data_IF_539970940391
#
_entry.id   IF_539970940391
#
_cell.length_a   1.000
_cell.length_b   1.000
_cell.length_c   1.000
_cell.angle_alpha   90.00
_cell.angle_beta   90.00
_cell.angle_gamma   90.00
#
_symmetry.space_group_name_H-M   'P 1'
#
loop_
_entity.id
_entity.type
_entity.pdbx_description
1 polymer ?
#
# COMPACT_ATOMS: atom_id res chain seq x y z
N UNK A 1 -26.29 -9.94 56.66
CA UNK A 1 -27.56 -10.21 56.95
C UNK A 1 -28.41 -9.30 56.06
N UNK A 2 -29.20 -10.50 54.90
CA UNK A 2 -29.59 -11.74 54.73
C UNK A 2 -29.42 -11.45 53.00
N UNK A 3 -29.07 -12.37 52.43
CA UNK A 3 -29.58 -14.16 51.80
C UNK A 3 -31.19 -14.06 51.38
N UNK A 4 -30.81 -14.17 50.25
CA UNK A 4 -31.56 -15.11 49.15
C UNK A 4 -32.80 -16.17 49.70
N UNK A 5 -33.63 -16.23 48.20
CA UNK A 5 -33.37 -17.16 47.29
C UNK A 5 -33.99 -16.83 46.05
N UNK A 6 -33.42 -17.54 44.97
CA UNK A 6 -33.74 -17.97 43.81
C UNK A 6 -35.16 -19.16 44.15
N UNK A 7 -35.95 -19.38 42.47
CA UNK A 7 -36.06 -20.25 41.51
C UNK A 7 -37.15 -20.03 41.29
N UNK A 8 -36.52 -20.48 39.22
CA UNK A 8 -36.76 -21.12 38.32
C UNK A 8 -38.51 -20.45 37.46
N UNK A 9 -39.22 -20.65 36.34
CA UNK A 9 -38.27 -21.28 35.37
C UNK A 9 -39.65 -21.46 34.40
N UNK A 10 -38.77 -20.93 32.65
CA UNK A 10 -39.55 -21.65 31.54
C UNK A 10 -38.54 -21.39 29.96
N UNK A 11 -37.93 -21.95 29.57
CA UNK A 11 -37.87 -22.41 28.05
C UNK A 11 -38.76 -22.45 27.10
N UNK A 12 -38.86 -22.38 25.80
CA UNK A 12 -38.16 -23.09 24.91
C UNK A 12 -37.95 -21.95 23.80
N UNK A 13 -36.87 -22.26 23.11
CA UNK A 13 -36.80 -22.13 21.52
C UNK A 13 -36.23 -20.93 20.85
N UNK A 14 -34.97 -21.06 20.46
CA UNK A 14 -34.23 -21.54 19.34
C UNK A 14 -34.31 -20.94 17.77
N UNK A 15 -33.34 -20.52 17.47
CA UNK A 15 -32.97 -19.94 16.35
C UNK A 15 -31.39 -19.40 16.62
N UNK A 16 -30.69 -20.06 16.12
CA UNK A 16 -28.62 -19.68 15.48
C UNK A 16 -29.00 -18.77 14.90
N UNK A 17 -28.46 -17.53 14.68
CA UNK A 17 -28.15 -16.55 13.80
C UNK A 17 -26.43 -16.22 14.62
N UNK A 18 -25.69 -16.65 14.20
CA UNK A 18 -23.91 -15.92 14.16
C UNK A 18 -24.05 -14.80 13.39
N UNK A 19 -23.71 -13.76 14.38
CA UNK A 19 -23.43 -12.13 13.40
C UNK A 19 -21.94 -12.21 13.69
N UNK A 20 -21.68 -12.24 12.13
CA UNK A 20 -19.98 -12.10 11.98
C UNK A 20 -20.05 -10.90 12.11
N UNK A 21 -18.53 -10.43 12.84
CA UNK A 21 -17.46 -8.92 13.30
C UNK A 21 -16.88 -9.38 11.75
N UNK A 22 -17.14 -8.45 10.94
CA UNK A 22 -16.52 -7.90 9.98
C UNK A 22 -15.52 -6.85 10.05
N UNK A 23 -14.45 -6.84 10.04
CA UNK A 23 -13.25 -5.82 10.36
C UNK A 23 -12.41 -6.47 8.91
N UNK A 24 -12.59 -5.05 7.90
CA UNK A 24 -12.10 -5.21 6.91
C UNK A 24 -10.71 -4.27 6.59
N UNK A 25 -9.88 -4.16 6.18
CA UNK A 25 -8.89 -3.56 6.31
C UNK A 25 -8.04 -4.15 5.13
N UNK A 26 -8.36 -3.81 3.68
CA UNK A 26 -7.20 -4.05 2.00
C UNK A 26 -7.11 -2.34 1.49
N UNK A 27 -6.24 -2.34 0.82
CA UNK A 27 -6.23 -1.92 -0.09
C UNK A 27 -4.59 -0.61 -0.48
N UNK A 28 -3.95 -0.09 -1.14
CA UNK A 28 -3.18 -1.26 -2.37
C UNK A 28 -2.48 -0.13 -3.11
N UNK A 29 -1.94 -0.69 -4.03
CA UNK A 29 -1.33 -0.58 -5.78
C UNK A 29 -2.17 -0.37 -6.80
N UNK A 30 -2.06 0.77 -7.79
CA UNK A 30 -2.20 0.34 -8.74
C UNK A 30 -2.13 1.52 -10.27
N UNK A 31 -1.31 1.60 -10.90
CA UNK A 31 -1.29 1.63 -12.22
C UNK A 31 -0.29 1.65 -13.27
N UNK A 32 -1.34 0.83 -14.56
CA UNK A 32 -0.69 0.80 -16.02
C UNK A 32 0.31 -0.26 -16.28
N UNK A 33 -0.93 -0.78 -17.60
CA UNK A 33 -0.08 -1.85 -18.19
C UNK A 33 -1.13 -1.37 -20.07
N UNK A 34 -0.38 -1.02 -21.20
CA UNK A 34 -1.51 -0.77 -22.45
C UNK A 34 -0.59 0.40 -22.49
N UNK A 35 0.65 0.53 -23.80
CA UNK A 35 0.19 0.71 -25.51
C UNK A 35 1.69 -0.49 -26.12
N UNK A 36 1.52 -1.20 -26.94
CA UNK A 36 2.62 -1.92 -28.10
C UNK A 36 2.03 -1.34 -29.11
N UNK A 37 3.11 -1.69 -29.96
CA UNK A 37 3.43 -1.28 -31.63
C UNK A 37 4.29 -0.66 -31.36
N UNK A 38 5.51 -0.28 -32.17
CA UNK A 38 6.10 -0.12 -33.00
C UNK A 38 7.53 -0.33 -33.01
N UNK A 39 8.43 -1.05 -34.43
CA UNK A 39 9.65 -1.64 -34.35
C UNK A 39 9.58 -3.23 -34.21
N UNK A 40 9.33 -4.08 -35.30
CA UNK A 40 9.75 -5.37 -35.60
C UNK A 40 11.67 -5.56 -35.55
N UNK A 41 12.19 -6.03 -34.51
CA UNK A 41 13.39 -6.68 -35.30
C UNK A 41 13.39 -8.24 -34.20
N UNK A 42 14.02 -9.04 -34.97
CA UNK A 42 13.82 -11.22 -35.15
C UNK A 42 14.13 -10.93 -33.51
N UNK A 43 13.62 -12.56 -33.39
CA UNK A 43 13.88 -12.60 -31.72
C UNK A 43 15.68 -13.40 -32.11
N UNK A 44 16.52 -12.58 -30.95
CA UNK A 44 17.31 -13.24 -30.81
C UNK A 44 17.38 -13.89 -29.79
N UNK A 45 17.17 -15.27 -29.73
CA UNK A 45 17.50 -16.67 -28.88
C UNK A 45 18.35 -16.00 -27.72
N UNK A 46 17.84 -15.63 -26.86
CA UNK A 46 18.24 -15.20 -25.59
C UNK A 46 18.39 -16.53 -24.87
N UNK A 47 19.98 -16.59 -25.04
CA UNK A 47 20.73 -18.13 -23.74
C UNK A 47 20.24 -17.36 -22.81
N UNK A 48 19.72 -18.43 -21.44
CA UNK A 48 19.61 -17.88 -19.93
C UNK A 48 21.02 -17.99 -19.71
N UNK A 49 21.36 -16.65 -18.87
CA UNK A 49 22.44 -16.51 -17.83
C UNK A 49 22.46 -17.47 -17.06
N UNK A 50 23.47 -18.52 -16.73
CA UNK A 50 23.72 -19.31 -15.73
C UNK A 50 23.97 -18.55 -14.56
N UNK A 51 23.25 -18.74 -13.59
CA UNK A 51 22.81 -19.21 -12.23
C UNK A 51 24.58 -18.17 -11.48
N UNK A 52 23.84 -17.54 -10.96
CA UNK A 52 24.36 -16.91 -8.74
C UNK A 52 24.54 -18.10 -8.27
N UNK A 53 26.01 -18.78 -8.07
CA UNK A 53 25.45 -20.14 -7.29
C UNK A 53 24.72 -19.25 -5.81
N UNK A 54 24.20 -20.76 -5.79
CA UNK A 54 23.34 -20.53 -4.62
C UNK A 54 24.52 -20.01 -2.98
N UNK A 55 24.68 -19.58 -1.96
CA UNK A 55 25.51 -19.74 -1.06
C UNK A 55 25.74 -20.81 -0.71
N UNK A 56 27.19 -21.69 -0.17
CA UNK A 56 27.08 -22.69 0.15
C UNK A 56 26.71 -22.52 1.70
N UNK A 57 25.69 -23.51 2.82
CA UNK A 57 25.89 -23.80 3.76
C UNK A 57 26.83 -22.91 4.56
N UNK A 58 27.26 -21.70 4.28
CA UNK A 58 28.41 -21.10 5.22
C UNK A 58 27.24 -20.94 6.66
N UNK A 59 27.39 -21.29 7.99
CA UNK A 59 27.21 -20.59 9.28
C UNK A 59 26.94 -19.54 8.73
N UNK A 60 25.52 -19.17 9.19
CA UNK A 60 25.11 -17.55 9.89
C UNK A 60 25.04 -17.03 10.68
N UNK A 61 25.84 -15.98 10.96
CA UNK A 61 25.46 -15.12 12.19
C UNK A 61 24.70 -14.42 11.88
N UNK A 62 23.61 -14.78 12.80
CA UNK A 62 22.09 -13.49 12.75
C UNK A 62 22.59 -12.47 13.73
N UNK A 63 21.86 -11.25 13.16
CA UNK A 63 22.14 -9.61 13.56
C UNK A 63 20.89 -9.57 13.64
N UNK A 64 20.33 -8.51 14.60
CA UNK A 64 18.94 -8.10 15.11
C UNK A 64 18.88 -6.96 14.95
N UNK A 65 17.52 -6.11 16.09
CA UNK A 65 17.47 -4.76 16.41
C UNK A 65 16.24 -4.19 16.11
N UNK A 66 16.37 -3.25 16.01
CA UNK A 66 14.87 -2.22 16.46
C UNK A 66 14.41 -2.04 15.22
N UNK A 67 15.53 -1.37 14.22
CA UNK A 67 15.23 -0.62 12.90
C UNK A 67 14.79 -1.50 11.73
N UNK A 68 13.56 -1.32 11.45
CA UNK A 68 13.07 -1.90 9.84
C UNK A 68 14.00 -1.55 8.86
N UNK A 69 14.23 -2.72 7.95
CA UNK A 69 15.19 -2.63 6.42
C UNK A 69 14.13 -3.06 5.94
N UNK A 70 13.61 -2.31 4.86
CA UNK A 70 13.10 -3.00 3.89
C UNK A 70 13.56 -3.65 2.57
N UNK A 71 13.41 -5.03 1.93
CA UNK A 71 13.40 -5.51 1.00
C UNK A 71 12.63 -4.69 -0.41
N UNK A 72 13.41 -4.47 -1.77
CA UNK A 72 12.73 -4.15 -2.50
C UNK A 72 12.87 -5.38 -3.90
N UNK A 73 11.98 -4.58 -4.89
CA UNK A 73 11.99 -5.61 -5.51
C UNK A 73 11.51 -6.94 -5.49
N UNK A 74 10.90 -7.53 -4.79
CA UNK A 74 10.19 -8.67 -4.34
C UNK A 74 9.04 -9.51 -5.33
N UNK A 75 8.78 -8.05 -6.09
CA UNK A 75 7.83 -8.24 -7.34
C UNK A 75 8.31 -9.51 -8.36
N UNK A 76 9.25 -9.19 -8.50
CA UNK A 76 10.20 -10.15 -9.03
C UNK A 76 10.56 -11.41 -8.40
N UNK A 77 10.41 -12.02 -7.20
CA UNK A 77 10.82 -13.10 -6.80
C UNK A 77 9.16 -13.78 -5.85
N UNK A 78 7.91 -13.11 -6.15
CA UNK A 78 6.74 -13.60 -5.41
C UNK A 78 6.62 -14.98 -5.71
N UNK A 79 7.49 -16.26 -6.60
CA UNK A 79 7.22 -17.12 -6.11
C UNK A 79 8.27 -17.87 -5.58
N UNK A 80 8.95 -17.67 -5.68
CA UNK A 80 10.13 -17.79 -3.98
C UNK A 80 9.61 -17.44 -2.78
N UNK A 81 9.17 -16.41 -2.75
CA UNK A 81 8.35 -15.88 -0.91
C UNK A 81 6.98 -16.50 -0.95
N UNK A 82 6.15 -17.20 -1.51
CA UNK A 82 5.18 -18.24 -1.82
C UNK A 82 5.63 -19.37 -0.96
N UNK A 83 6.94 -20.07 -1.57
CA UNK A 83 7.87 -21.36 -1.38
C UNK A 83 8.43 -21.12 0.52
N UNK A 84 8.57 -19.94 0.54
CA UNK A 84 8.93 -19.78 1.46
C UNK A 84 8.31 -19.89 2.68
N UNK A 85 7.20 -19.38 2.60
CA UNK A 85 5.80 -19.52 3.24
C UNK A 85 4.95 -20.57 3.37
N UNK A 86 5.77 -21.31 2.85
CA UNK A 86 5.09 -23.02 2.52
C UNK A 86 3.72 -23.27 1.69
N UNK A 87 3.89 -22.47 0.51
CA UNK A 87 3.19 -22.65 -0.54
C UNK A 87 2.58 -21.53 -0.90
N UNK A 88 1.17 -21.17 -1.92
CA UNK A 88 0.14 -20.38 -1.98
C UNK A 88 -1.02 -20.94 -1.54
N UNK A 89 -1.08 -19.48 -0.72
CA UNK A 89 -3.12 -19.82 0.28
C UNK A 89 -3.61 -18.58 -0.18
N UNK A 90 -4.76 -18.50 -0.03
CA UNK A 90 -5.82 -17.71 -0.18
C UNK A 90 -5.67 -16.48 1.03
N UNK A 91 -4.66 -16.83 1.92
CA UNK A 91 -5.30 -16.18 3.63
C UNK A 91 -3.93 -15.28 3.28
N UNK A 92 -3.80 -14.34 4.69
CA UNK A 92 -3.05 -13.77 5.02
C UNK A 92 -1.64 -14.73 5.37
N UNK A 93 -0.45 -13.74 5.65
CA UNK A 93 0.70 -14.33 5.84
C UNK A 93 1.42 -13.31 6.36
N UNK A 94 1.74 -13.71 7.59
CA UNK A 94 3.18 -13.76 8.32
C UNK A 94 3.86 -14.41 9.14
N UNK A 95 5.25 -14.76 8.59
CA UNK A 95 5.89 -15.71 8.77
C UNK A 95 7.38 -15.09 9.37
N UNK A 96 7.75 -15.55 10.02
CA UNK A 96 9.34 -15.00 10.80
C UNK A 96 10.16 -15.76 9.92
N UNK A 97 11.39 -14.98 9.26
CA UNK A 97 12.40 -15.45 8.69
C UNK A 97 13.85 -14.97 9.04
N UNK A 98 14.27 -16.40 8.79
CA UNK A 98 16.15 -15.77 8.76
C UNK A 98 16.52 -15.25 7.11
N UNK A 99 16.82 -13.84 7.00
CA UNK A 99 17.26 -13.30 5.99
C UNK A 99 18.35 -13.36 5.62
N UNK A 100 19.51 -13.61 4.83
CA UNK A 100 20.81 -13.87 4.63
C UNK A 100 21.22 -12.59 3.69
N UNK A 101 22.02 -11.74 3.68
CA UNK A 101 22.99 -10.66 2.90
C UNK A 101 23.87 -11.08 1.77
N UNK A 102 23.90 -11.09 0.81
CA UNK A 102 24.60 -11.10 -0.18
C UNK A 102 25.28 -10.04 -0.98
N UNK A 103 26.67 -10.00 -0.91
CA UNK A 103 26.90 -8.42 -1.87
C UNK A 103 27.10 -9.35 -3.24
N UNK A 104 26.20 -8.69 -4.40
CA UNK A 104 27.19 -9.18 -5.56
C UNK A 104 27.70 -8.23 -6.36
N UNK A 105 29.13 -8.39 -6.36
CA UNK A 105 30.74 -8.12 -7.24
C UNK A 105 30.19 -7.57 -8.41
N UNK A 106 29.46 -8.48 -9.37
CA UNK A 106 29.27 -8.05 -10.72
C UNK A 106 27.91 -8.23 -10.96
N UNK A 107 27.31 -6.81 -10.61
CA UNK A 107 25.76 -7.04 -10.77
C UNK A 107 25.82 -6.19 -12.30
N UNK A 108 25.25 -6.21 -12.67
CA UNK A 108 24.96 -4.92 -14.73
C UNK A 108 24.26 -3.69 -14.30
N UNK A 109 23.68 -3.28 -12.69
CA UNK A 109 22.73 -2.33 -13.02
C UNK A 109 23.34 -1.57 -11.83
N UNK A 110 23.44 -1.82 -10.45
CA UNK A 110 24.33 -1.64 -9.53
C UNK A 110 25.44 -2.20 -9.26
N UNK A 111 26.84 -1.97 -8.80
CA UNK A 111 27.74 -2.51 -8.32
C UNK A 111 27.60 -2.36 -7.09
N UNK A 112 27.05 -1.69 -5.83
CA UNK A 112 26.54 -2.21 -4.62
C UNK A 112 25.89 -3.13 -4.56
N UNK A 113 24.97 -3.46 -5.49
CA UNK A 113 23.59 -4.78 -4.96
C UNK A 113 23.90 -5.68 -3.71
N UNK A 114 23.27 -5.20 -2.81
CA UNK A 114 23.03 -6.41 -1.83
C UNK A 114 21.71 -7.15 -2.17
N UNK A 115 21.56 -8.80 -2.35
CA UNK A 115 20.64 -9.10 -2.90
C UNK A 115 20.30 -10.33 -1.06
N UNK A 116 18.92 -10.26 -1.19
CA UNK A 116 18.41 -11.18 0.50
C UNK A 116 17.67 -12.20 -0.26
N UNK A 117 18.48 -13.11 0.47
CA UNK A 117 17.89 -14.62 0.38
C UNK A 117 17.20 -15.29 1.58
N UNK A 118 16.05 -15.97 1.83
CA UNK A 118 15.99 -16.84 2.44
C UNK A 118 15.16 -18.35 2.23
N UNK A 119 15.77 -19.18 3.10
CA UNK A 119 15.79 -20.75 2.73
C UNK A 119 16.24 -21.20 1.23
N UNK A 120 17.78 -20.14 1.24
CA UNK A 120 18.68 -20.49 -0.44
C UNK A 120 17.69 -19.36 -1.44
N UNK A 121 16.79 -19.13 -1.31
CA UNK A 121 16.27 -18.55 -2.46
C UNK A 121 16.26 -16.99 -2.17
N UNK A 122 16.01 -16.60 -3.63
CA UNK A 122 16.71 -15.26 -3.87
C UNK A 122 14.93 -13.93 -3.85
N UNK A 123 15.19 -13.37 -2.25
CA UNK A 123 13.71 -12.93 -2.26
C UNK A 123 13.35 -11.28 -3.17
N UNK A 124 14.58 -10.64 -2.89
CA UNK A 124 15.03 -9.32 -3.18
C UNK A 124 16.39 -8.43 -3.21
N UNK A 125 16.27 -7.74 -2.70
CA UNK A 125 17.42 -6.39 -2.58
C UNK A 125 17.37 -5.27 -1.78
N UNK A 126 18.52 -5.22 -0.90
CA UNK A 126 17.98 -3.69 -0.29
C UNK A 126 18.01 -2.65 -1.81
N UNK A 127 17.32 -1.63 -0.77
CA UNK A 127 17.21 -0.44 -1.96
C UNK A 127 18.79 0.11 -2.27
N UNK A 128 19.10 0.76 -3.39
CA UNK A 128 20.26 1.09 -4.01
C UNK A 128 21.13 2.43 -2.69
N UNK A 129 20.28 3.35 -2.21
CA UNK A 129 20.95 3.96 -1.56
C UNK A 129 21.33 2.98 0.00
N UNK A 130 20.32 2.24 0.45
CA UNK A 130 20.82 1.20 1.64
C UNK A 130 21.98 0.89 1.26
N UNK A 131 22.08 -0.58 -0.19
CA UNK A 131 22.92 -1.01 -0.54
C UNK A 131 24.18 0.06 -0.70
N UNK A 132 24.23 0.78 -1.47
CA UNK A 132 25.52 1.72 -1.26
C UNK A 132 25.83 2.00 0.44
N UNK A 133 25.27 2.27 1.20
CA UNK A 133 25.23 2.29 2.65
C UNK A 133 26.13 1.57 3.90
N UNK A 134 25.50 -0.17 3.53
CA UNK A 134 25.25 -1.07 4.12
C UNK A 134 26.47 -2.09 3.67
N UNK A 135 26.98 -1.75 2.61
CA UNK A 135 28.10 -3.06 1.81
C UNK A 135 29.03 -2.39 2.21
N UNK A 136 29.81 -1.51 2.89
CA UNK A 136 31.08 -1.98 3.65
C UNK A 136 30.91 -2.69 5.22
N UNK A 137 30.22 -2.18 5.76
CA UNK A 137 29.78 -2.34 6.84
C UNK A 137 29.44 -3.85 7.04
N UNK A 138 28.60 -4.65 5.55
CA UNK A 138 28.16 -5.90 5.65
C UNK A 138 29.56 -6.67 5.26
N UNK A 139 30.59 -6.50 4.13
CA UNK A 139 31.29 -6.70 4.28
C UNK A 139 32.55 -7.10 5.14
N UNK A 140 32.49 -5.98 5.85
CA UNK A 140 33.61 -6.21 7.21
C UNK A 140 33.03 -7.06 8.03
N UNK A 141 31.53 -7.19 8.51
CA UNK A 141 31.13 -8.41 9.41
C UNK A 141 31.46 -9.20 8.59
N UNK A 142 30.93 -9.45 7.12
CA UNK A 142 31.27 -10.93 6.70
C UNK A 142 32.73 -11.28 6.85
N UNK A 143 33.68 -10.36 6.83
CA UNK A 143 35.45 -11.19 6.97
C UNK A 143 35.94 -11.66 8.47
N UNK A 144 34.79 -10.54 9.32
CA UNK A 144 35.52 -10.20 10.67
C UNK A 144 34.42 -11.66 11.50
N UNK A 145 33.18 -11.98 11.10
CA UNK A 145 32.80 -13.47 11.53
C UNK A 145 33.43 -14.80 10.76
N UNK A 146 33.83 -14.74 9.31
CA UNK A 146 33.91 -15.69 8.41
C UNK A 146 32.48 -16.54 8.19
N UNK A 147 31.91 -15.63 8.33
CA UNK A 147 30.34 -16.43 7.95
C UNK A 147 29.65 -15.88 7.20
N UNK A 148 27.91 -16.12 6.75
CA UNK A 148 27.39 -15.35 6.14
C UNK A 148 26.82 -14.66 7.16
N UNK A 149 26.39 -13.27 6.94
CA UNK A 149 25.36 -12.48 7.68
C UNK A 149 24.13 -12.47 7.51
N UNK A 150 23.16 -12.61 8.46
CA UNK A 150 21.78 -12.58 8.22
C UNK A 150 21.12 -11.58 9.18
N UNK A 151 19.76 -11.54 9.16
CA UNK A 151 18.96 -10.86 9.84
C UNK A 151 17.58 -11.28 10.32
N UNK A 152 17.08 -11.59 11.08
CA UNK A 152 15.90 -11.89 11.79
C UNK A 152 14.42 -10.56 10.77
N UNK A 153 13.56 -11.44 10.31
CA UNK A 153 12.58 -10.81 9.36
C UNK A 153 11.60 -11.08 9.27
N UNK A 154 10.39 -10.54 8.62
CA UNK A 154 8.97 -11.37 8.51
C UNK A 154 8.52 -11.10 7.15
N UNK A 155 8.22 -12.60 6.95
CA UNK A 155 7.19 -12.15 5.35
C UNK A 155 6.20 -11.63 5.57
N UNK A 156 5.41 -10.72 5.21
CA UNK A 156 3.79 -10.85 5.10
C UNK A 156 3.10 -10.25 4.02
N UNK A 157 2.39 -10.34 3.72
CA UNK A 157 1.47 -9.80 2.68
C UNK A 157 0.23 -10.98 2.32
N UNK A 158 -0.13 -11.57 1.33
CA UNK A 158 -1.14 -12.46 1.04
C UNK A 158 -2.51 -12.38 0.75
N UNK A 159 -3.51 -12.90 0.84
CA UNK A 159 -4.73 -13.11 0.41
C UNK A 159 -5.41 -12.49 -0.35
N UNK A 160 -6.68 -13.26 -0.84
CA UNK A 160 -7.63 -12.60 -1.87
C UNK A 160 -7.73 -11.12 -1.41
N UNK A 161 -7.57 -10.13 -2.89
CA UNK A 161 -7.92 -8.89 -2.95
C UNK A 161 -8.78 -9.11 -4.44
N UNK A 162 -9.75 -8.56 -4.78
CA UNK A 162 -10.76 -8.04 -5.95
C UNK A 162 -10.03 -8.41 -7.19
N UNK A 163 -8.79 -8.15 -7.36
CA UNK A 163 -8.09 -7.80 -8.34
C UNK A 163 -6.92 -9.19 -8.28
N UNK A 164 -6.75 -10.08 -7.64
CA UNK A 164 -5.74 -11.56 -6.90
C UNK A 164 -5.71 -11.77 -5.99
N UNK A 165 -4.57 -12.42 -5.34
CA UNK A 165 -4.26 -12.80 -4.27
C UNK A 165 -2.66 -11.76 -4.31
N UNK A 166 -2.88 -11.15 -3.03
CA UNK A 166 -1.86 -9.93 -2.91
C UNK A 166 -0.64 -10.89 -2.77
N UNK A 167 0.19 -9.24 -3.08
CA UNK A 167 1.80 -9.88 -3.01
C UNK A 167 2.28 -10.22 -1.63
N UNK A 168 3.58 -10.64 -1.37
CA UNK A 168 4.11 -10.92 -0.54
C UNK A 168 5.15 -9.86 -0.32
N UNK A 169 5.36 -8.98 0.90
CA UNK A 169 7.11 -8.31 0.72
C UNK A 169 7.33 -8.59 2.11
N UNK A 170 9.07 -8.42 2.26
CA UNK A 170 9.65 -8.57 3.48
C UNK A 170 9.97 -7.36 3.82
N UNK A 171 10.32 -7.32 5.41
CA UNK A 171 11.22 -6.24 6.38
C UNK A 171 12.04 -7.50 7.16
N UNK A 172 13.48 -6.64 7.31
CA UNK A 172 14.32 -7.11 8.46
C UNK A 172 14.43 -6.59 9.58
N UNK A 173 15.03 -6.88 10.45
CA UNK A 173 15.17 -5.76 12.00
C UNK A 173 16.77 -5.91 12.11
N UNK A 174 17.09 -4.74 12.16
CA UNK A 174 18.84 -4.60 12.46
C UNK A 174 19.09 -3.80 13.44
N UNK A 175 20.73 -3.10 13.62
CA UNK A 175 20.42 -2.21 14.29
C UNK A 175 21.98 -1.50 12.95
N UNK A 176 21.70 -0.38 12.75
CA UNK A 176 22.78 -0.02 11.71
C UNK A 176 24.24 0.27 12.30
N UNK A 177 24.44 0.18 13.52
CA UNK A 177 25.82 0.41 14.47
C UNK A 177 26.70 -0.93 13.86
N UNK A 178 25.91 -2.14 13.69
CA UNK A 178 26.64 -3.63 13.42
C UNK A 178 27.26 -3.40 12.27
N UNK A 179 26.31 -2.54 11.04
CA UNK A 179 27.29 -2.38 9.41
C UNK A 179 28.77 -1.20 9.98
N UNK A 180 28.75 -0.70 10.91
CA UNK A 180 29.27 0.56 10.72
C UNK A 180 28.90 1.94 10.78
N UNK A 181 27.23 1.92 10.14
CA UNK A 181 26.33 2.81 10.17
C UNK A 181 26.22 3.18 11.33
N UNK A 182 26.84 4.62 12.15
CA UNK A 182 26.38 5.22 12.79
C UNK A 182 25.29 5.31 13.57
N UNK A 183 24.67 4.82 14.21
CA UNK A 183 23.32 4.78 14.92
C UNK A 183 23.01 5.83 14.91
N UNK A 184 22.51 6.12 14.08
CA UNK A 184 21.77 7.90 13.40
C UNK A 184 22.33 9.01 14.31
N UNK A 185 23.56 8.92 14.84
CA UNK A 185 24.21 10.54 14.52
C UNK A 185 23.65 10.66 13.11
N UNK A 186 23.37 11.74 13.09
CA UNK A 186 22.95 12.34 11.45
C UNK A 186 24.02 12.59 10.75
N UNK A 187 24.19 12.16 9.45
CA UNK A 187 25.51 12.52 8.69
C UNK A 187 25.62 14.19 8.75
N UNK A 188 26.67 14.35 8.70
CA UNK A 188 27.50 15.98 8.53
C UNK A 188 26.31 16.43 7.15
N UNK A 189 25.87 16.91 8.25
CA UNK A 189 24.67 18.68 7.73
C UNK A 189 25.06 18.65 5.74
N UNK A 190 26.45 18.47 5.28
CA UNK A 190 26.56 19.04 4.50
C UNK A 190 26.15 18.07 2.94
N UNK A 191 26.02 16.84 3.54
CA UNK A 191 25.92 15.74 2.39
C UNK A 191 24.25 15.50 1.99
N UNK A 192 23.25 15.64 3.25
CA UNK A 192 21.88 15.59 3.23
C UNK A 192 20.67 16.84 2.79
N UNK A 193 21.99 17.62 2.97
CA UNK A 193 20.91 19.29 2.23
C UNK A 193 20.44 18.82 0.76
N UNK A 194 19.33 18.58 0.60
CA UNK A 194 18.67 18.62 -0.86
C UNK A 194 17.67 17.38 -1.26
N UNK A 195 17.61 16.31 -0.21
CA UNK A 195 16.82 15.01 -0.46
C UNK A 195 16.01 14.78 0.42
N UNK A 196 15.38 15.71 1.16
CA UNK A 196 14.17 15.65 1.76
C UNK A 196 12.95 14.78 1.63
N UNK A 197 12.94 13.73 2.68
CA UNK A 197 11.96 12.92 2.17
C UNK A 197 10.90 13.05 3.09
N UNK A 198 11.08 12.92 4.62
CA UNK A 198 9.85 13.26 5.47
C UNK A 198 10.41 14.64 6.57
N UNK A 199 11.51 15.19 5.95
CA UNK A 199 11.77 16.57 6.86
C UNK A 199 12.48 16.44 8.08
N UNK A 200 12.07 15.23 8.71
CA UNK A 200 12.79 14.84 10.54
C UNK A 200 14.10 15.30 10.16
N UNK A 201 14.67 14.47 9.41
CA UNK A 201 16.14 14.67 8.94
C UNK A 201 16.84 16.21 9.28
N UNK A 202 16.19 16.74 8.32
CA UNK A 202 16.63 18.41 8.14
C UNK A 202 16.11 18.78 9.04
N UNK A 203 15.06 18.71 9.94
CA UNK A 203 14.29 19.26 10.72
C UNK A 203 15.45 19.23 12.06
N UNK A 204 15.98 18.62 12.62
CA UNK A 204 17.06 17.96 13.59
C UNK A 204 17.83 18.19 12.88
N UNK A 205 18.51 18.44 12.06
CA UNK A 205 19.89 19.29 11.49
C UNK A 205 19.75 21.07 11.86
N UNK A 206 18.44 21.78 11.38
CA UNK A 206 18.05 22.86 11.32
C UNK A 206 17.93 23.19 12.99
N UNK A 207 17.22 22.63 13.75
CA UNK A 207 17.64 22.85 15.43
C UNK A 207 18.69 22.47 15.75
N UNK A 208 19.61 21.93 15.42
CA UNK A 208 21.09 21.75 16.15
C UNK A 208 21.60 22.85 15.80
N UNK A 209 21.15 23.84 14.36
CA UNK A 209 22.41 24.56 13.68
C UNK A 209 21.88 26.43 14.08
N UNK A 210 20.35 26.01 14.64
CA UNK A 210 19.80 27.80 15.07
C UNK A 210 18.78 27.58 16.31
N UNK A 211 18.43 26.47 17.08
CA UNK A 211 17.55 26.22 17.88
C UNK A 211 15.92 27.24 17.51
N UNK A 212 15.44 26.89 16.15
CA UNK A 212 14.22 27.65 16.01
C UNK A 212 13.25 26.90 16.45
N UNK A 213 13.06 26.03 17.01
CA UNK A 213 12.18 24.35 17.63
C UNK A 213 13.10 23.87 18.28
N UNK A 214 12.34 23.03 19.17
CA UNK A 214 12.92 22.02 19.95
C UNK A 214 12.70 20.54 19.87
N UNK A 215 13.69 19.90 19.13
CA UNK A 215 13.17 18.51 18.41
C UNK A 215 13.54 17.66 20.15
N UNK A 216 13.95 18.16 21.46
CA UNK A 216 14.29 17.19 22.09
C UNK A 216 13.72 16.00 22.65
N UNK A 217 12.12 16.34 22.54
CA UNK A 217 11.33 15.94 23.30
C UNK A 217 11.29 14.19 22.33
N UNK A 218 11.84 13.92 21.45
CA UNK A 218 12.07 12.58 20.58
C UNK A 218 12.87 11.64 21.31
N UNK A 219 13.69 12.05 21.88
CA UNK A 219 14.99 11.33 22.69
C UNK A 219 14.30 11.08 24.18
N UNK A 220 13.69 12.09 24.78
CA UNK A 220 12.78 11.87 25.91
C UNK A 220 11.40 11.28 25.38
N UNK A 221 11.27 10.60 25.08
CA UNK A 221 9.93 9.42 24.76
C UNK A 221 10.03 8.08 25.24
N UNK A 222 8.96 7.66 26.06
CA UNK A 222 9.55 6.47 26.72
C UNK A 222 9.64 5.75 25.65
N UNK A 223 10.06 4.03 25.87
CA UNK A 223 10.37 2.45 25.29
C UNK A 223 9.16 2.36 25.02
N UNK A 224 7.88 2.66 25.75
CA UNK A 224 6.98 1.62 25.84
C UNK A 224 5.84 2.00 24.99
N UNK A 225 5.39 1.43 23.98
CA UNK A 225 4.53 2.33 23.02
C UNK A 225 3.37 3.38 23.44
N UNK A 226 2.33 2.72 24.50
CA UNK A 226 1.07 3.32 25.38
C UNK A 226 1.57 4.20 26.27
N UNK A 227 2.77 3.95 26.57
CA UNK A 227 3.26 5.77 27.61
C UNK A 227 3.68 6.23 26.26
N UNK A 228 4.28 6.48 25.38
CA UNK A 228 4.86 7.22 24.05
C UNK A 228 3.49 8.21 23.96
N UNK A 229 2.86 6.93 22.94
CA UNK A 229 1.36 8.19 22.74
C UNK A 229 0.62 8.89 24.05
N UNK A 230 0.76 8.87 25.08
CA UNK A 230 0.41 9.36 26.26
C UNK A 230 1.43 10.50 26.73
N UNK A 231 2.33 10.48 26.53
CA UNK A 231 3.24 11.42 26.34
C UNK A 231 3.40 12.58 25.52
N UNK A 232 3.23 12.23 23.86
CA UNK A 232 3.01 12.71 22.67
C UNK A 232 2.02 13.63 22.59
N UNK A 233 0.83 12.89 23.04
CA UNK A 233 -0.81 14.05 23.05
C UNK A 233 -0.51 14.95 24.64
N UNK A 234 -0.02 15.06 25.60
CA UNK A 234 0.62 15.91 26.17
C UNK A 234 1.33 16.91 25.52
N UNK A 235 2.27 16.97 24.98
CA UNK A 235 3.23 17.74 24.39
C UNK A 235 2.42 18.88 23.50
N UNK A 236 1.57 17.97 22.37
CA UNK A 236 0.10 18.50 21.36
C UNK A 236 -0.54 19.55 21.99
N UNK A 237 -0.75 19.48 23.39
CA UNK A 237 -1.64 20.35 23.93
C UNK A 237 -1.08 21.77 24.62
N UNK A 238 0.36 21.66 24.68
CA UNK A 238 1.15 23.02 25.15
C UNK A 238 2.19 23.31 24.35
N UNK A 239 2.57 22.33 23.24
CA UNK A 239 3.99 23.02 22.28
C UNK A 239 2.97 24.23 21.22
N UNK A 240 3.70 25.39 21.12
CA UNK A 240 2.92 26.25 20.20
C UNK A 240 3.70 26.11 18.95
N UNK A 241 4.53 25.56 18.73
CA UNK A 241 5.52 25.29 17.62
C UNK A 241 5.27 24.90 16.19
N UNK A 242 4.68 25.37 15.37
CA UNK A 242 4.07 24.59 14.25
C UNK A 242 5.28 23.24 13.65
N UNK A 243 6.30 23.49 13.30
CA UNK A 243 7.03 22.24 13.10
C UNK A 243 7.44 21.61 14.05
N UNK A 244 7.30 21.31 15.45
CA UNK A 244 7.61 20.22 16.60
C UNK A 244 6.63 19.91 16.08
N UNK A 245 5.14 20.42 16.44
CA UNK A 245 4.04 19.72 16.29
C UNK A 245 3.61 19.01 15.26
N UNK A 246 4.21 19.43 13.81
CA UNK A 246 4.03 18.44 12.68
C UNK A 246 4.54 16.88 13.09
N UNK A 247 6.13 17.28 13.24
CA UNK A 247 6.82 15.51 13.50
C UNK A 247 6.11 15.12 14.91
N UNK A 248 5.74 15.99 16.00
CA UNK A 248 4.57 15.16 17.50
C UNK A 248 3.36 14.57 16.58
N UNK A 249 2.96 14.99 15.62
CA UNK A 249 1.85 13.99 15.07
C UNK A 249 2.29 13.37 14.13
N UNK A 250 3.32 13.45 13.38
CA UNK A 250 4.00 11.90 12.22
C UNK A 250 4.13 11.09 13.20
N UNK A 251 4.72 11.25 14.45
CA UNK A 251 5.16 10.40 15.58
C UNK A 251 3.80 9.68 16.49
N UNK A 252 2.85 10.67 16.51
CA UNK A 252 1.69 9.90 17.12
C UNK A 252 0.48 8.87 16.20
N UNK A 253 0.73 9.76 15.08
CA UNK A 253 0.13 8.92 13.89
C UNK A 253 0.51 7.55 14.05
N UNK A 254 2.07 7.20 13.90
CA UNK A 254 2.99 6.47 13.26
C UNK A 254 2.25 5.54 14.65
N UNK A 255 2.80 5.75 15.78
CA UNK A 255 2.61 4.81 16.43
C UNK A 255 1.24 4.20 16.97
N UNK A 256 0.00 4.93 16.61
CA UNK A 256 -1.23 4.88 17.52
C UNK A 256 -1.32 3.92 15.83
N UNK A 257 -0.85 3.86 14.37
CA UNK A 257 -1.27 2.97 13.79
C UNK A 257 -0.31 1.62 13.92
N UNK A 258 0.49 1.47 14.52
CA UNK A 258 1.07 0.39 15.07
C UNK A 258 0.49 -0.15 16.06
N UNK A 259 0.09 0.56 16.79
CA UNK A 259 -0.45 -0.36 17.85
C UNK A 259 -2.45 -0.22 17.82
N UNK A 260 -2.23 -0.61 16.35
CA UNK A 260 -4.16 -0.61 16.23
C UNK A 260 -5.08 -2.04 16.14
N UNK A 261 -3.89 -2.86 16.81
CA UNK A 261 -4.15 -4.16 17.52
C UNK A 261 -3.64 -4.85 18.70
N UNK A 262 -2.98 -3.71 19.63
CA UNK A 262 -3.27 -3.66 21.10
C UNK A 262 -4.42 -3.22 21.64
N UNK A 263 -4.84 -2.17 21.35
CA UNK A 263 -6.11 -1.69 22.24
C UNK A 263 -7.63 -1.18 21.53
N UNK A 264 -8.44 -1.13 21.13
CA UNK A 264 -9.66 -1.45 20.62
C UNK A 264 -10.16 0.32 19.92
N UNK A 265 -9.46 1.37 20.77
CA UNK A 265 -9.86 2.64 20.66
C UNK A 265 -8.29 3.33 19.48
N UNK A 266 -7.32 2.20 18.99
CA UNK A 266 -6.02 2.58 18.48
C UNK A 266 -6.42 3.19 17.28
N UNK A 267 -7.36 3.16 16.70
CA UNK A 267 -7.55 3.18 15.20
C UNK A 267 -8.42 4.04 15.35
N UNK A 268 -9.79 4.11 16.32
CA UNK A 268 -10.48 5.77 16.25
C UNK A 268 -9.73 7.12 16.91
N UNK A 269 -8.55 6.53 17.40
CA UNK A 269 -7.76 7.60 18.01
C UNK A 269 -7.01 7.98 16.66
N UNK A 270 -6.27 7.19 15.79
CA UNK A 270 -5.15 7.41 14.70
C UNK A 270 -5.97 8.42 13.54
N UNK A 271 -7.54 7.95 13.69
CA UNK A 271 -8.13 9.38 12.62
C UNK A 271 -8.55 10.33 13.39
N UNK A 272 -8.75 10.27 14.84
CA UNK A 272 -8.84 12.15 15.38
C UNK A 272 -7.54 12.55 15.30
N UNK A 273 -6.59 11.90 15.76
CA UNK A 273 -5.05 12.17 15.21
C UNK A 273 -4.76 12.88 13.93
N UNK A 274 -4.87 12.21 12.78
CA UNK A 274 -4.94 13.03 11.73
C UNK A 274 -5.38 13.67 11.45
N UNK A 275 -6.73 13.96 11.67
CA UNK A 275 -8.10 15.09 11.72
C UNK A 275 -7.53 16.13 12.25
N UNK A 276 -6.73 16.29 13.93
CA UNK A 276 -6.36 16.96 14.65
C UNK A 276 -4.67 17.98 13.69
N UNK A 277 -4.14 16.97 12.78
CA UNK A 277 -3.17 16.89 12.19
C UNK A 277 -3.25 18.44 10.71
N UNK A 278 -4.35 17.65 9.91
CA UNK A 278 -4.98 18.91 9.11
C UNK A 278 -5.43 19.87 9.43
N UNK A 279 -5.97 20.10 10.81
CA UNK A 279 -7.15 21.76 11.59
C UNK A 279 -5.85 22.10 11.73
N UNK A 280 -4.37 21.53 11.87
CA UNK A 280 -3.48 22.64 11.75
C UNK A 280 -2.26 22.79 10.62
N UNK A 281 -2.55 22.06 9.85
CA UNK A 281 -1.51 21.80 8.67
C UNK A 281 -1.66 22.93 7.68
N UNK A 282 -2.73 24.07 7.74
CA UNK A 282 -2.20 25.15 7.01
C UNK A 282 -0.87 26.53 7.30
N UNK A 283 -1.24 26.16 9.04
CA UNK A 283 0.19 26.75 9.83
C UNK A 283 1.12 26.45 10.05
N UNK A 284 0.97 25.36 9.44
CA UNK A 284 1.76 24.10 10.07
C UNK A 284 3.29 24.13 8.11
N UNK A 285 2.07 24.05 7.51
CA UNK A 285 2.91 24.06 5.83
C UNK A 285 3.37 25.67 5.77
N UNK A 286 3.05 26.91 6.11
CA UNK A 286 3.71 28.27 6.13
C UNK A 286 4.65 27.91 7.10
N UNK A 287 4.91 27.44 8.25
CA UNK A 287 6.34 27.51 8.46
C UNK A 287 6.96 26.34 8.13
N UNK A 288 6.94 25.16 7.62
CA UNK A 288 8.29 24.35 6.94
C UNK A 288 8.51 24.77 5.49
N UNK A 289 7.43 26.39 4.59
CA UNK A 289 7.93 26.28 3.76
C UNK A 289 8.91 27.73 4.11
N UNK A 290 9.02 28.39 5.13
CA UNK A 290 9.76 29.28 5.45
C UNK A 290 10.75 29.07 5.99
N UNK A 291 10.75 27.69 6.53
CA UNK A 291 12.30 27.60 7.59
C UNK A 291 12.95 26.50 5.98
N UNK A 292 12.27 25.38 5.09
CA UNK A 292 12.57 24.73 4.37
C UNK A 292 12.53 24.96 2.78
N UNK A 293 11.86 25.79 2.39
CA UNK A 293 11.55 26.48 0.79
C UNK A 293 10.51 25.49 0.16
N UNK A 294 10.24 24.24 1.25
CA UNK A 294 9.17 22.66 0.40
C UNK A 294 8.59 22.40 1.45
N UNK A 295 7.88 21.80 1.03
CA UNK A 295 7.03 20.86 1.72
C UNK A 295 7.38 19.37 2.28
N UNK A 296 7.33 18.85 3.12
CA UNK A 296 8.00 17.55 2.88
C UNK A 296 7.14 16.17 2.76
N UNK A 297 7.11 14.84 2.97
CA UNK A 297 6.39 14.27 2.96
C UNK A 297 5.54 13.77 3.83
N UNK A 298 4.11 14.83 3.55
CA UNK A 298 2.96 14.37 4.43
C UNK A 298 1.90 13.25 4.27
N UNK A 299 2.84 12.29 4.92
CA UNK A 299 2.43 11.30 5.39
C UNK A 299 1.00 10.52 5.56
N UNK A 300 0.33 11.88 6.52
CA UNK A 300 -1.16 11.68 6.77
C UNK A 300 -2.00 11.38 6.21
N UNK A 301 -1.76 12.57 4.60
CA UNK A 301 -2.87 12.44 3.57
C UNK A 301 -2.68 11.00 2.84
N UNK A 302 -1.79 9.97 2.36
CA UNK A 302 -1.69 9.20 1.51
C UNK A 302 -2.07 8.21 2.44
N UNK A 303 -2.10 7.72 4.06
CA UNK A 303 -2.90 7.05 4.84
C UNK A 303 -4.35 7.24 5.03
N UNK A 304 -4.62 8.71 4.53
CA UNK A 304 -6.20 8.54 5.21
C UNK A 304 -6.84 8.57 3.66
N UNK A 305 -6.28 8.61 2.59
CA UNK A 305 -6.60 8.13 1.63
C UNK A 305 -7.09 6.99 1.43
N UNK A 306 -5.88 6.10 1.53
CA UNK A 306 -6.16 4.64 1.91
C UNK A 306 -6.56 4.04 2.38
N UNK A 307 -7.42 4.88 3.84
CA UNK A 307 -8.26 4.24 5.27
C UNK A 307 -9.70 4.27 4.70
N UNK A 308 -9.71 5.53 4.23
CA UNK A 308 -11.11 6.49 3.76
C UNK A 308 -11.66 5.25 2.27
N UNK A 309 -10.74 4.58 1.53
CA UNK A 309 -11.02 3.41 0.47
C UNK A 309 -11.02 2.48 1.13
N UNK A 310 -10.60 1.66 2.20
CA UNK A 310 -10.97 0.60 2.77
C UNK A 310 -12.00 0.45 3.45
N UNK A 311 -12.46 1.95 3.84
CA UNK A 311 -13.84 2.45 4.42
C UNK A 311 -15.12 2.30 3.05
N UNK A 312 -14.46 2.42 1.96
CA UNK A 312 -15.67 2.38 0.52
C UNK A 312 -16.08 3.85 0.96
N UNK A 313 -15.30 4.64 1.43
CA UNK A 313 -15.79 6.05 1.36
C UNK A 313 -15.34 6.96 0.83
N UNK A 314 -15.93 6.49 -0.51
CA UNK A 314 -14.76 7.81 -2.13
C UNK A 314 -14.74 8.97 -1.63
N UNK A 315 -15.71 10.00 -1.42
CA UNK A 315 -15.93 11.07 -1.14
C UNK A 315 -14.94 11.58 0.14
N UNK A 316 -14.74 10.90 0.77
CA UNK A 316 -13.43 11.42 2.11
C UNK A 316 -12.36 10.95 1.48
N UNK A 317 -11.97 9.78 0.69
CA UNK A 317 -11.09 9.44 -0.15
C UNK A 317 -10.42 10.55 -0.88
N UNK A 318 -10.95 10.77 -1.96
CA UNK A 318 -11.27 12.17 -2.44
C UNK A 318 -10.69 13.68 -2.05
N UNK A 319 -11.69 13.50 -0.89
CA UNK A 319 -11.20 15.33 0.23
C UNK A 319 -9.73 15.55 0.69
N UNK A 320 -9.55 14.00 1.41
CA UNK A 320 -8.34 13.88 1.46
C UNK A 320 -7.04 13.75 0.71
N UNK A 321 -7.11 13.12 -0.62
CA UNK A 321 -5.98 13.32 -1.58
C UNK A 321 -5.89 15.21 -2.61
N UNK A 322 -7.37 15.28 -2.32
CA UNK A 322 -7.68 17.10 -2.64
C UNK A 322 -6.81 17.82 -1.79
N UNK A 323 -7.07 17.75 -0.43
CA UNK A 323 -6.32 18.41 1.05
C UNK A 323 -4.83 18.26 0.89
N UNK A 324 -4.56 17.13 0.53
CA UNK A 324 -3.00 17.03 0.42
C UNK A 324 -2.22 17.65 -0.58
N UNK A 325 -2.31 17.35 -1.94
CA UNK A 325 -2.47 18.09 -3.03
C UNK A 325 -2.70 19.31 -2.73
N UNK A 326 -3.43 19.91 -2.25
CA UNK A 326 -3.67 21.51 -1.83
C UNK A 326 -2.02 22.08 -1.01
N UNK A 327 -2.16 20.86 0.09
CA UNK A 327 -0.81 21.39 1.06
C UNK A 327 0.18 21.55 0.03
N UNK A 328 0.60 20.80 -0.91
CA UNK A 328 1.77 20.72 -1.56
C UNK A 328 1.80 21.55 -2.26
N UNK A 329 0.71 21.78 -3.08
CA UNK A 329 0.99 22.92 -4.00
C UNK A 329 1.95 22.65 -5.53
N UNK A 330 3.06 24.02 -5.47
CA UNK A 330 3.91 23.59 -6.08
C UNK A 330 5.53 23.31 -5.46
N UNK A 331 5.39 23.60 -4.04
CA UNK A 331 6.29 23.56 -3.04
C UNK A 331 6.96 21.41 -2.57
N UNK A 332 5.86 21.13 -3.11
CA UNK A 332 6.54 19.27 -2.32
C UNK A 332 7.71 19.39 -2.79
N UNK A 333 8.63 18.79 -1.49
CA UNK A 333 10.01 18.28 -1.42
C UNK A 333 10.24 16.72 -2.95
N UNK A 334 9.23 16.41 -2.83
CA UNK A 334 8.85 14.76 -3.74
C UNK A 334 7.82 14.67 -4.84
N UNK A 335 8.49 15.18 -6.01
CA UNK A 335 7.48 15.50 -6.95
C UNK A 335 6.20 13.76 -7.11
N UNK A 336 6.77 12.80 -6.83
CA UNK A 336 6.19 11.50 -6.41
C UNK A 336 4.81 11.15 -5.53
N UNK A 337 5.02 12.22 -4.56
CA UNK A 337 4.23 11.84 -3.63
C UNK A 337 2.79 12.70 -4.12
N UNK A 338 2.73 13.81 -4.90
CA UNK A 338 1.84 14.20 -5.23
C UNK A 338 1.52 13.80 -6.62
N UNK A 339 2.15 12.64 -7.40
CA UNK A 339 1.35 12.32 -8.38
C UNK A 339 0.45 10.58 -8.02
N UNK A 340 1.12 10.08 -6.59
CA UNK A 340 0.40 9.35 -5.89
C UNK A 340 -1.07 9.84 -5.63
N UNK A 341 -1.05 11.05 -4.97
CA UNK A 341 -2.81 11.28 -5.10
C UNK A 341 -2.80 12.03 -5.76
N UNK A 342 -2.87 12.71 -6.76
CA UNK A 342 -3.24 12.47 -7.96
C UNK A 342 -3.93 11.43 -8.74
N UNK A 343 -2.89 10.16 -8.57
CA UNK A 343 -3.74 8.72 -9.25
C UNK A 343 -4.51 8.31 -8.45
N UNK A 344 -4.71 8.59 -7.04
CA UNK A 344 -5.89 8.12 -5.94
C UNK A 344 -7.25 8.99 -6.37
N UNK A 345 -6.89 10.51 -6.67
CA UNK A 345 -8.14 11.35 -6.75
C UNK A 345 -8.80 10.98 -8.05
N UNK A 346 -8.21 10.74 -8.63
CA UNK A 346 -8.38 10.60 -10.64
C UNK A 346 -9.31 8.93 -10.12
N UNK A 347 -8.98 8.18 -9.47
CA UNK A 347 -9.52 6.81 -9.54
C UNK A 347 -10.72 6.94 -8.64
N UNK A 348 -10.82 7.78 -7.61
CA UNK A 348 -11.77 8.02 -6.52
C UNK A 348 -12.97 9.05 -7.05
N UNK A 349 -12.30 9.61 -7.35
CA UNK A 349 -13.60 10.46 -8.62
C UNK A 349 -14.05 9.93 -9.55
N UNK A 350 -13.33 8.57 -10.52
CA UNK A 350 -14.35 7.89 -11.43
C UNK A 350 -15.31 6.37 -10.72
N UNK A 351 -15.06 6.61 -9.51
CA UNK A 351 -15.89 5.59 -8.85
C UNK A 351 -17.25 5.94 -8.50
N UNK A 352 -16.85 7.84 -7.77
CA UNK A 352 -18.24 8.15 -7.19
C UNK A 352 -18.98 8.97 -8.12
N UNK A 353 -18.57 8.67 -9.69
CA UNK A 353 -19.25 9.35 -10.96
C UNK A 353 -19.53 8.16 -11.03
N UNK A 354 -19.09 6.94 -10.96
CA UNK A 354 -19.83 5.95 -12.00
C UNK A 354 -20.84 5.50 -11.09
N UNK A 355 -21.15 5.16 -9.56
CA UNK A 355 -21.70 5.07 -8.47
C UNK A 355 -22.82 6.17 -9.05
N UNK A 356 -22.91 7.35 -8.94
CA UNK A 356 -23.78 8.81 -9.38
C UNK A 356 -24.83 7.96 -11.03
N UNK A 357 -23.92 7.34 -11.92
CA UNK A 357 -24.95 6.77 -12.96
C UNK A 357 -25.24 6.00 -12.95
N UNK A 358 -25.10 5.11 -11.71
CA UNK A 358 -25.87 3.69 -11.49
C UNK A 358 -27.08 4.36 -10.51
N UNK A 359 -27.27 5.13 -9.55
CA UNK A 359 -28.14 5.97 -9.11
C UNK A 359 -29.11 6.98 -9.86
N UNK A 360 -28.33 7.12 -10.84
CA UNK A 360 -29.22 8.55 -11.68
C UNK A 360 -30.56 7.74 -12.07
N UNK A 361 -31.72 8.78 -12.26
CA UNK A 361 -33.27 8.36 -12.42
C UNK A 361 -33.29 7.69 -13.57
N UNK A 362 -33.93 6.17 -13.68
CA UNK A 362 -33.92 5.17 -14.77
C UNK A 362 -34.33 6.36 -16.09
N UNK A 363 -33.58 6.10 -17.35
CA UNK A 363 -34.27 7.11 -18.39
C UNK A 363 -35.42 6.01 -18.95
N UNK A 364 -36.47 7.66 -19.28
CA UNK A 364 -37.56 7.01 -19.48
C UNK A 364 -37.18 5.87 -20.54
N UNK A 365 -38.24 4.78 -20.62
CA UNK A 365 -37.65 4.19 -21.70
C UNK A 365 -38.21 3.84 -22.58
N UNK A 366 -37.30 4.31 -23.76
CA UNK A 366 -37.65 4.74 -25.12
C UNK A 366 -38.65 3.82 -25.48
N UNK A 367 -39.44 3.81 -25.90
CA UNK A 367 -41.02 3.44 -26.49
C UNK A 367 -40.29 3.58 -27.95
N UNK A 368 -39.98 1.52 -28.04
CA UNK A 368 -39.03 1.60 -29.96
C UNK A 368 -40.36 1.84 -30.57
N UNK A 369 -40.46 2.49 -31.33
CA UNK A 369 -41.31 2.31 -32.60
C UNK A 369 -41.43 1.11 -33.13
N UNK A 370 -42.74 0.78 -33.01
CA UNK A 370 -43.46 -0.76 -33.43
C UNK A 370 -43.20 -0.51 -34.71
N UNK A 371 -42.04 -1.93 -34.92
CA UNK A 371 -41.46 -2.29 -36.33
C UNK A 371 -42.62 -2.18 -37.47
N UNK A 372 -43.03 -1.64 -38.74
CA UNK A 372 -44.01 -1.69 -39.40
C UNK A 372 -43.90 -3.26 -39.52
N UNK A 373 -44.23 -4.37 -39.67
CA UNK A 373 -44.59 -5.38 -40.24
C UNK A 373 -45.21 -5.33 -41.98
N UNK A 374 -43.72 -5.54 -42.67
CA UNK A 374 -44.00 -5.77 -43.94
C UNK A 374 -44.24 -6.78 -44.36
N UNK A 375 -45.34 -7.12 -45.32
CA UNK A 375 -46.00 -8.05 -45.73
C UNK A 375 -45.62 -8.57 -47.08
N UNK A 376 -45.17 -9.96 -47.42
CA UNK A 376 -45.02 -10.22 -48.66
C UNK A 376 -45.69 -11.26 -49.30
N UNK A 377 -45.63 -10.95 -50.62
CA UNK A 377 -46.42 -11.34 -51.43
C UNK A 377 -45.58 -13.01 -52.11
N UNK A 378 -46.37 -14.10 -51.80
CA UNK A 378 -45.71 -15.35 -52.45
C UNK A 378 -46.20 -16.20 -53.52
N UNK A 379 -46.23 -17.20 -54.49
CA UNK A 379 -46.81 -17.58 -55.04
C UNK A 379 -47.32 -18.99 -54.86
N UNK A 380 -48.20 -19.55 -54.95
CA UNK A 380 -48.48 -21.16 -54.70
C UNK A 380 -48.00 -21.97 -55.96
N UNK A 381 -47.40 -22.98 -55.63
CA UNK A 381 -47.09 -23.95 -56.66
C UNK A 381 -47.82 -25.22 -56.81
N UNK A 382 -48.89 -25.43 -55.83
CA UNK A 382 -50.12 -25.70 -56.29
C UNK A 382 -51.56 -25.08 -57.14
N UNK A 383 -51.76 -24.42 -56.53
CA UNK A 383 -53.05 -23.72 -57.79
C UNK A 383 -52.46 -22.29 -57.91
N UNK A 384 -51.50 -21.83 -58.29
CA UNK A 384 -50.50 -20.40 -58.90
C UNK A 384 -50.95 -19.28 -58.62
N UNK A 385 -52.31 -19.51 -57.31
CA UNK A 385 -52.35 -17.59 -56.62
C UNK A 385 -51.51 -17.45 -56.10
N UNK A 386 -51.61 -16.04 -55.84
CA UNK A 386 -50.66 -15.32 -54.48
C UNK A 386 -51.51 -15.13 -53.51
N UNK A 387 -50.28 -15.82 -52.66
CA UNK A 387 -50.80 -15.50 -51.11
C UNK A 387 -49.95 -14.13 -50.57
N UNK A 388 -49.84 -13.40 -48.85
CA UNK A 388 -49.72 -12.70 -48.03
C UNK A 388 -49.36 -13.30 -47.19
N UNK A 389 -47.86 -12.74 -46.64
CA UNK A 389 -47.67 -12.78 -45.02
C UNK A 389 -46.87 -12.08 -44.90
N UNK A 390 -46.35 -12.14 -43.65
CA UNK A 390 -45.62 -11.67 -42.34
C UNK A 390 -44.33 -11.68 -43.16
N UNK A 391 -43.46 -11.10 -43.26
CA UNK A 391 -42.30 -10.81 -43.35
C UNK A 391 -41.60 -11.79 -42.20
N UNK A 392 -40.93 -13.16 -42.53
CA UNK A 392 -40.09 -13.99 -41.56
C UNK A 392 -38.98 -14.61 -42.31
N UNK A 393 -37.82 -14.69 -41.24
CA UNK A 393 -36.76 -15.12 -41.54
C UNK A 393 -36.89 -16.92 -41.33
N UNK A 394 -36.49 -17.62 -42.58
CA UNK A 394 -36.50 -18.83 -43.23
C UNK A 394 -37.51 -19.06 -44.17
N UNK A 395 -37.54 -20.37 -44.17
CA UNK A 395 -37.61 -21.31 -45.42
C UNK A 395 -38.92 -20.81 -46.30
N UNK A 396 -39.28 -20.46 -47.22
CA UNK A 396 -40.41 -19.58 -47.65
C UNK A 396 -41.88 -21.23 -48.25
N UNK A 397 -42.91 -20.84 -47.93
CA UNK A 397 -43.54 -22.01 -47.76
C UNK A 397 -44.33 -22.11 -49.48
N UNK A 398 -43.98 -23.30 -50.36
CA UNK A 398 -44.53 -23.59 -51.22
C UNK A 398 -45.92 -23.61 -51.59
N UNK A 399 -46.83 -23.70 -50.58
CA UNK A 399 -48.39 -23.67 -50.48
C UNK A 399 -49.09 -22.82 -50.30
N UNK A 400 -49.86 -22.11 -50.66
CA UNK A 400 -50.84 -21.41 -49.89
C UNK A 400 -51.96 -22.12 -48.93
N UNK A 401 -52.12 -21.29 -47.91
CA UNK A 401 -53.33 -21.96 -46.55
C UNK A 401 -54.39 -23.09 -46.99
N UNK A 402 -54.84 -22.38 -48.13
CA UNK A 402 -56.02 -23.39 -48.75
C UNK A 402 -55.69 -24.56 -49.75
N UNK A 403 -53.92 -24.46 -49.80
CA UNK A 403 -53.58 -26.13 -50.63
C UNK A 403 -52.28 -26.44 -50.00
N UNK A 404 -52.84 -26.36 -48.39
CA UNK A 404 -51.55 -27.24 -47.49
C UNK A 404 -52.24 -28.40 -46.85
#
# INVERSE_FOLDING_TARGET
>A
MLFLPNSEGHRPGGSNIVANAQTFVGWHHELMGIVKRLFARKPIEAVAPERGMPPRPLDVKLYGGSYDLEVVGESHYQEALWRVVGGRTTDRVRVEVEAVLVAENDNAYDPNAISVWIDGMKVGYLAREDAESYRPGLLALQAREAMSIGLRGVVVGGGIREDGPGFLGVWMLHDPADFGIAALVPPPAAVLRGSMRTGLTEALLTDEEDDSYDLSWLECLPNDPIAAIGRLRQLLEHDPDPIDRHFMFCELEERLYRSRDAFESALAEYDAACSRHDAEMDGIRDALLAKFGKVPLLETYRQMVIRQQKARNWSAAVWWAERGLALYGQNAARPEATEDLEKRRATYVAKLSAAEKANGPARPAATKPAGKRTDETLRCEGCGSSFVRPTARGRKPRYCPSCR
#
